data_IF_170938103217
#
_entry.id   IF_170938103217
#
_cell.length_a   1.000
_cell.length_b   1.000
_cell.length_c   1.000
_cell.angle_alpha   90.00
_cell.angle_beta   90.00
_cell.angle_gamma   90.00
#
_symmetry.space_group_name_H-M   'P 1'
#
loop_
_entity.id
_entity.type
_entity.pdbx_description
1 polymer ?
#
# COMPACT_ATOMS: atom_id res chain seq x y z
N UNK A 1 -12.14 -9.37 -5.75
CA UNK A 1 -10.96 -8.73 -4.83
C UNK A 1 -10.92 -7.34 -4.69
N UNK A 2 -10.87 -6.71 -3.54
CA UNK A 2 -11.23 -5.16 -2.83
C UNK A 2 -10.45 -4.32 -3.94
N UNK A 3 -10.69 -3.63 -4.57
CA UNK A 3 -9.79 -2.18 -4.89
C UNK A 3 -9.86 -1.11 -4.20
N UNK A 4 -9.29 -0.05 -4.38
CA UNK A 4 -9.24 1.18 -3.50
C UNK A 4 -10.72 1.88 -2.78
N UNK A 5 -10.94 1.85 -4.53
CA UNK A 5 -11.87 2.52 -4.92
C UNK A 5 -13.62 1.64 -4.06
N UNK A 6 -13.51 0.78 -3.56
CA UNK A 6 -14.16 -0.39 -2.76
C UNK A 6 -14.34 -0.51 -1.48
N UNK A 7 -13.35 0.44 -0.62
CA UNK A 7 -12.36 0.15 0.55
C UNK A 7 -13.57 1.22 1.53
N UNK A 8 -14.07 0.85 2.44
CA UNK A 8 -14.77 1.31 3.54
C UNK A 8 -13.75 1.32 4.92
N UNK A 9 -14.56 2.48 5.94
CA UNK A 9 -14.21 2.57 7.03
C UNK A 9 -14.06 1.28 7.73
N UNK A 10 -12.54 1.04 8.56
CA UNK A 10 -12.34 -0.06 9.03
C UNK A 10 -11.85 -1.40 7.98
N UNK A 11 -11.64 -1.15 6.74
CA UNK A 11 -11.35 -1.84 6.05
C UNK A 11 -9.86 -2.23 6.35
N UNK A 12 -9.46 -3.15 6.45
CA UNK A 12 -7.90 -3.61 6.67
C UNK A 12 -6.69 -2.77 4.91
N UNK A 13 -5.87 -2.25 4.90
CA UNK A 13 -5.02 -2.37 3.82
C UNK A 13 -3.50 -2.51 4.73
N UNK A 14 -2.63 -3.16 3.77
CA UNK A 14 -1.60 -3.45 3.79
C UNK A 14 -0.48 -2.43 3.14
N UNK A 15 0.56 -2.32 4.29
CA UNK A 15 1.56 -1.53 4.15
C UNK A 15 3.27 -1.58 4.42
N UNK A 16 4.08 -1.59 3.42
CA UNK A 16 5.22 -1.86 3.09
C UNK A 16 6.39 -0.91 2.71
N UNK A 17 7.16 -0.92 3.81
CA UNK A 17 8.19 0.27 3.10
C UNK A 17 9.30 -0.40 2.06
N UNK A 18 9.89 0.02 1.23
CA UNK A 18 10.31 -0.45 0.07
C UNK A 18 11.98 -0.40 0.87
N UNK A 19 12.09 -2.09 0.54
CA UNK A 19 13.57 -2.45 1.02
C UNK A 19 13.48 -3.59 1.99
N UNK A 20 12.53 -3.60 2.80
CA UNK A 20 11.81 -4.40 3.94
C UNK A 20 11.37 -5.92 3.72
N UNK A 21 11.49 -6.57 4.79
CA UNK A 21 11.31 -8.39 4.52
C UNK A 21 9.12 -8.43 4.84
N UNK A 22 9.36 -9.09 3.96
CA UNK A 22 7.66 -9.85 3.95
C UNK A 22 6.81 -9.33 5.67
N UNK A 23 7.71 -10.30 6.74
CA UNK A 23 7.39 -9.91 8.01
C UNK A 23 7.08 -8.62 8.56
N UNK A 24 7.27 -7.51 7.73
CA UNK A 24 7.38 -6.43 7.80
C UNK A 24 6.59 -5.19 7.25
N UNK A 25 5.35 -6.17 7.38
CA UNK A 25 4.11 -5.83 5.99
C UNK A 25 3.12 -5.26 7.61
N UNK A 26 2.90 -3.81 7.59
CA UNK A 26 1.88 -3.59 8.20
C UNK A 26 0.05 -3.91 7.90
N UNK A 27 -0.23 -3.94 8.97
CA UNK A 27 -1.53 -3.99 8.72
C UNK A 27 -2.46 -2.83 9.18
N UNK A 28 -3.20 -1.81 8.59
CA UNK A 28 -3.62 -0.70 8.87
C UNK A 28 -5.46 -0.59 8.85
N UNK A 29 -6.16 0.45 9.25
CA UNK A 29 -7.42 0.53 9.04
C UNK A 29 -7.70 1.62 8.30
N UNK A 30 -8.52 1.27 7.45
CA UNK A 30 -9.56 2.62 6.57
C UNK A 30 -10.09 3.64 7.59
N UNK A 31 -9.72 4.71 7.75
CA UNK A 31 -10.26 5.84 9.25
C UNK A 31 -11.06 6.21 7.82
N UNK A 32 -10.66 7.11 6.64
CA UNK A 32 -11.38 7.54 5.57
C UNK A 32 -10.78 7.42 4.49
N UNK A 33 -11.83 7.60 3.61
CA UNK A 33 -11.40 7.60 1.69
C UNK A 33 -12.58 8.72 1.52
N UNK A 34 -11.49 9.55 0.50
CA UNK A 34 -12.57 10.91 0.24
C UNK A 34 -13.05 10.42 -1.72
N UNK A 35 -13.57 11.36 -2.10
CA UNK A 35 -14.00 10.83 -3.16
C UNK A 35 -12.81 11.19 -4.18
N UNK A 36 -13.07 10.89 -5.62
CA UNK A 36 -11.91 10.72 -7.04
C UNK A 36 -11.59 12.26 -6.94
N UNK A 37 -10.59 12.64 -7.06
CA UNK A 37 -10.01 14.02 -7.58
C UNK A 37 -9.96 13.88 -9.01
N UNK A 38 -10.44 14.61 -9.66
CA UNK A 38 -10.71 14.19 -11.38
C UNK A 38 -9.12 14.94 -11.70
N UNK A 39 -8.70 16.06 -11.19
CA UNK A 39 -7.53 16.79 -11.38
C UNK A 39 -6.23 16.16 -10.99
N UNK A 40 -6.28 15.43 -9.53
CA UNK A 40 -5.13 14.73 -9.39
C UNK A 40 -5.00 12.89 -9.95
N UNK A 41 -6.12 12.42 -10.20
CA UNK A 41 -6.41 11.08 -10.38
C UNK A 41 -6.18 10.07 -9.57
N UNK A 42 -6.69 10.89 -8.04
CA UNK A 42 -6.32 10.18 -6.87
C UNK A 42 -7.37 10.08 -5.94
N UNK A 43 -7.59 9.26 -4.94
CA UNK A 43 -8.46 9.11 -3.37
C UNK A 43 -7.37 9.86 -2.71
N UNK A 44 -7.74 10.48 -1.50
CA UNK A 44 -7.18 10.57 -0.58
C UNK A 44 -7.59 9.53 0.55
N UNK A 45 -6.45 8.93 0.94
CA UNK A 45 -7.12 7.47 2.30
C UNK A 45 -6.11 8.12 2.89
N UNK A 46 -6.76 7.82 4.59
CA UNK A 46 -6.56 7.82 5.91
C UNK A 46 -6.68 6.38 6.57
N UNK A 47 -5.16 5.97 6.98
CA UNK A 47 -5.30 4.47 7.52
C UNK A 47 -4.48 5.52 8.98
N UNK A 48 -5.43 4.35 10.28
CA UNK A 48 -4.93 4.35 10.88
C UNK A 48 -4.42 2.82 11.30
N UNK A 49 -3.61 3.15 12.59
CA UNK A 49 -2.80 1.92 13.54
C UNK A 49 -3.97 1.16 14.24
N UNK A 50 -4.29 1.43 14.58
CA UNK A 50 -5.94 0.36 15.55
C UNK A 50 -6.84 1.53 15.01
N UNK A 51 -7.79 0.31 14.58
CA UNK A 51 -9.73 0.52 14.28
C UNK A 51 -10.17 1.57 15.08
N UNK A 52 -10.34 2.50 14.42
CA UNK A 52 -11.52 3.18 15.63
C UNK A 52 -10.30 4.24 16.45
N UNK A 53 -9.24 4.25 16.46
CA UNK A 53 -8.41 4.98 17.71
C UNK A 53 -8.11 6.39 16.88
N UNK A 54 -8.04 6.63 16.12
CA UNK A 54 -7.73 7.76 15.61
C UNK A 54 -5.89 8.64 15.72
N UNK A 55 -5.32 7.27 16.21
CA UNK A 55 -3.93 7.62 16.15
C UNK A 55 -3.19 6.69 15.61
N UNK A 56 -2.13 7.63 14.86
CA UNK A 56 -1.15 6.98 14.06
C UNK A 56 -2.05 7.38 13.03
N UNK A 57 -2.92 8.26 12.28
CA UNK A 57 -3.22 8.55 11.45
C UNK A 57 -2.36 8.73 9.81
N UNK A 58 -1.62 8.03 8.71
CA UNK A 58 -1.30 8.21 7.85
C UNK A 58 -2.10 8.81 6.36
N UNK A 59 -1.68 9.37 5.46
CA UNK A 59 -2.40 9.88 4.71
C UNK A 59 -1.82 9.93 2.86
N UNK A 60 -2.30 8.93 2.49
CA UNK A 60 -1.80 8.60 1.11
C UNK A 60 -2.73 9.30 -0.16
N UNK A 61 -2.45 9.54 -0.90
CA UNK A 61 -3.03 9.66 -2.42
C UNK A 61 -3.03 8.34 -2.90
N UNK A 62 -4.11 7.66 -3.30
CA UNK A 62 -3.80 6.28 -4.15
C UNK A 62 -4.84 6.59 -5.44
N UNK A 63 -4.25 5.32 -6.40
CA UNK A 63 -4.40 5.29 -7.74
C UNK A 63 -4.38 4.01 -8.22
N UNK A 64 -5.24 3.56 -9.41
CA UNK A 64 -4.76 2.27 -9.61
C UNK A 64 -5.66 1.56 -9.30
N UNK A 65 -5.92 0.08 -8.86
CA UNK A 65 -6.49 -0.75 -8.94
C UNK A 65 -6.48 -1.56 -7.42
N UNK A 66 -5.79 -2.01 -6.79
CA UNK A 66 -5.60 -2.62 -5.53
C UNK A 66 -4.28 -2.81 -5.15
N UNK A 67 -3.45 -2.30 -5.69
CA UNK A 67 -1.84 -2.06 -5.27
C UNK A 67 -1.20 -0.94 -5.75
N UNK A 68 -0.39 -0.40 -5.14
CA UNK A 68 0.47 1.16 -5.59
C UNK A 68 1.40 0.95 -4.92
N UNK A 69 2.77 2.03 -5.87
CA UNK A 69 4.24 2.40 -4.13
C UNK A 69 3.71 3.61 -4.84
N UNK A 70 4.10 4.19 -3.57
CA UNK A 70 3.70 5.99 -3.12
C UNK A 70 5.36 6.47 -2.43
N UNK A 71 5.28 7.57 -3.15
CA UNK A 71 6.54 8.18 -2.09
C UNK A 71 5.84 9.21 -1.44
N UNK A 72 6.30 9.26 0.07
CA UNK A 72 5.61 9.75 0.80
C UNK A 72 7.37 10.75 1.38
N UNK A 73 7.71 11.72 1.65
CA UNK A 73 8.61 12.28 2.32
C UNK A 73 10.13 11.16 2.02
N UNK A 74 10.24 11.06 0.72
CA UNK A 74 11.36 10.34 0.27
C UNK A 74 11.36 9.09 0.71
N UNK A 75 10.47 8.41 1.04
CA UNK A 75 9.95 7.07 1.50
C UNK A 75 9.24 6.71 0.58
N UNK A 76 9.73 5.37 -0.05
CA UNK A 76 8.82 4.87 -0.64
C UNK A 76 7.95 3.47 -0.09
N UNK A 77 6.40 3.47 -0.32
CA UNK A 77 5.96 2.30 0.60
C UNK A 77 5.41 1.46 -0.55
N UNK A 78 5.14 0.42 -0.66
CA UNK A 78 3.79 -0.04 -1.77
C UNK A 78 2.49 -0.56 -0.68
N UNK A 79 1.33 0.20 -1.49
CA UNK A 79 0.11 0.02 -0.40
C UNK A 79 -1.22 -1.03 -1.01
N UNK A 80 -1.23 -1.79 -0.55
CA UNK A 80 -2.57 -2.94 -1.02
C UNK A 80 -3.73 -2.88 -0.09
N UNK A 81 -4.58 -3.51 -1.06
CA UNK A 81 -6.05 -4.25 -0.38
C UNK A 81 -5.82 -5.62 0.13
N UNK A 82 -4.96 -5.77 -0.13
CA UNK A 82 -4.89 -7.66 0.03
C UNK A 82 -3.39 -7.52 0.18
N UNK A 83 -2.77 -8.39 1.48
CA UNK A 83 -1.52 -8.39 1.66
C UNK A 83 -0.68 -9.54 0.60
N UNK A 84 -2.01 -10.23 0.00
CA UNK A 84 -1.20 -11.44 -0.87
C UNK A 84 -0.52 -10.27 -1.89
N UNK A 85 -1.22 -9.19 -2.84
CA UNK A 85 -0.54 -8.64 -3.58
C UNK A 85 1.12 -8.02 -3.29
N UNK A 86 1.29 -7.71 -2.24
CA UNK A 86 2.62 -7.35 -1.75
C UNK A 86 3.46 -8.29 -1.76
N UNK A 87 3.08 -10.05 -1.24
CA UNK A 87 3.52 -11.06 -1.10
C UNK A 87 4.46 -11.47 -2.66
N UNK A 88 3.26 -10.87 -3.83
CA UNK A 88 3.81 -10.94 -4.48
C UNK A 88 4.82 -10.63 -5.22
N UNK A 89 4.89 -9.57 -5.32
CA UNK A 89 5.96 -7.97 -5.89
C UNK A 89 7.11 -8.38 -5.29
N UNK A 90 7.03 -8.67 -3.65
CA UNK A 90 8.29 -9.17 -2.99
C UNK A 90 8.80 -10.12 -3.90
N UNK A 91 8.23 -11.47 -4.37
CA UNK A 91 8.35 -12.62 -5.11
C UNK A 91 9.20 -12.04 -6.56
N UNK A 92 8.23 -11.03 -6.81
CA UNK A 92 8.66 -10.53 -8.44
C UNK A 92 10.15 -10.18 -8.43
N UNK A 93 10.23 -8.73 -7.42
CA UNK A 93 11.58 -8.56 -7.10
C UNK A 93 12.43 -8.79 -7.24
N UNK A 94 12.38 -9.76 -6.15
CA UNK A 94 13.53 -11.17 -5.23
C UNK A 94 13.70 -12.07 -6.99
N UNK A 95 12.84 -12.30 -8.18
CA UNK A 95 13.19 -13.16 -8.98
C UNK A 95 14.18 -12.60 -10.05
N UNK A 96 13.70 -11.52 -10.22
CA UNK A 96 14.35 -10.29 -11.08
C UNK A 96 15.94 -9.82 -10.46
N UNK A 97 16.02 -9.49 -9.32
CA UNK A 97 17.63 -9.95 -8.97
C UNK A 97 18.39 -11.33 -8.81
N UNK A 98 17.84 -12.32 -8.80
CA UNK A 98 18.37 -13.67 -9.51
C UNK A 98 18.94 -13.32 -10.98
N UNK A 99 18.15 -13.31 -11.27
CA UNK A 99 18.32 -12.74 -13.09
C UNK A 99 19.53 -12.10 -13.28
N UNK A 100 19.61 -11.19 -12.53
CA UNK A 100 20.49 -9.91 -12.75
C UNK A 100 21.70 -10.27 -12.10
N UNK A 101 21.78 -11.24 -11.18
CA UNK A 101 22.87 -11.43 -10.85
C UNK A 101 23.61 -12.64 -11.31
N UNK A 102 22.87 -13.07 -12.25
CA UNK A 102 23.40 -14.30 -12.74
C UNK A 102 24.60 -13.80 -13.82
N UNK A 103 25.95 -14.41 -13.55
CA UNK A 103 27.34 -14.05 -14.10
C UNK A 103 27.21 -14.81 -15.24
N UNK A 104 27.03 -13.73 -16.23
CA UNK A 104 27.32 -14.12 -17.54
C UNK A 104 28.69 -14.78 -18.23
#
# INVERSE_FOLDING_TARGET
>A
MTTFEELEKGDKVFLLNDGEAAENIKTLYVQSICEWDDYRETYALSLEEEEGSNRGVHHFEVHGYNVIEENVDDTTYTIATDKSLILEMLVKKHQTQEENDTPS
#
